data_IF_852316446385
#
_entry.id   IF_852316446385
#
_cell.length_a   1.000
_cell.length_b   1.000
_cell.length_c   1.000
_cell.angle_alpha   90.00
_cell.angle_beta   90.00
_cell.angle_gamma   90.00
#
_symmetry.space_group_name_H-M   'P 1'
#
loop_
_entity.id
_entity.type
_entity.pdbx_description
1 polymer ?
#
# COMPACT_ATOMS: atom_id res chain seq x y z
N UNK A 1 -30.75 -5.65 -49.77
CA UNK A 1 -29.42 -5.67 -49.02
C UNK A 1 -29.13 -6.33 -47.97
N UNK A 2 -28.60 -7.76 -47.47
CA UNK A 2 -28.94 -8.42 -46.86
C UNK A 2 -27.78 -8.68 -45.64
N UNK A 3 -26.83 -7.81 -46.68
CA UNK A 3 -25.72 -8.07 -46.08
C UNK A 3 -24.82 -6.21 -45.48
N UNK A 4 -25.92 -5.11 -45.51
CA UNK A 4 -25.68 -3.98 -45.31
C UNK A 4 -24.99 -3.67 -43.74
N UNK A 5 -24.05 -3.24 -43.37
CA UNK A 5 -23.27 -3.23 -41.69
C UNK A 5 -23.39 -1.78 -41.32
N UNK A 6 -23.69 -1.04 -42.03
CA UNK A 6 -23.28 0.89 -41.56
C UNK A 6 -23.60 1.38 -42.78
N UNK A 7 -24.11 2.70 -42.83
CA UNK A 7 -24.40 3.69 -43.39
C UNK A 7 -24.01 5.04 -42.49
N UNK A 8 -23.23 5.38 -42.88
CA UNK A 8 -22.39 6.28 -42.17
C UNK A 8 -21.86 7.76 -43.12
N UNK A 9 -22.18 8.91 -42.63
CA UNK A 9 -22.05 10.32 -43.49
C UNK A 9 -20.71 11.06 -42.19
N UNK A 10 -19.88 11.27 -42.75
CA UNK A 10 -18.73 12.55 -42.37
C UNK A 10 -19.11 14.20 -42.57
N UNK A 11 -19.61 14.85 -41.69
CA UNK A 11 -19.83 16.22 -41.77
C UNK A 11 -20.79 17.09 -41.45
N UNK A 12 -20.95 17.85 -40.82
CA UNK A 12 -22.58 18.83 -40.36
C UNK A 12 -23.30 18.61 -41.14
N UNK A 13 -23.16 18.09 -42.52
CA UNK A 13 -24.90 18.50 -43.42
C UNK A 13 -25.23 17.08 -44.21
N UNK A 14 -26.04 16.52 -42.74
CA UNK A 14 -26.08 15.44 -43.24
C UNK A 14 -27.42 15.20 -43.42
N UNK A 15 -27.59 14.26 -44.65
CA UNK A 15 -28.64 14.21 -45.32
C UNK A 15 -30.24 13.49 -44.63
N UNK A 16 -30.96 13.63 -43.81
CA UNK A 16 -31.76 13.41 -42.92
C UNK A 16 -32.52 12.71 -43.73
N UNK A 17 -33.45 13.51 -44.95
CA UNK A 17 -33.94 12.87 -45.94
C UNK A 17 -33.55 11.60 -46.69
N UNK A 18 -32.24 11.44 -47.04
CA UNK A 18 -31.96 10.02 -47.43
C UNK A 18 -32.09 9.06 -46.60
N UNK A 19 -31.76 9.21 -45.12
CA UNK A 19 -31.99 8.76 -43.80
C UNK A 19 -33.40 7.96 -43.60
N UNK A 20 -34.62 8.86 -44.03
CA UNK A 20 -35.76 8.88 -43.76
C UNK A 20 -36.75 7.85 -44.82
N UNK A 21 -35.99 8.19 -45.98
CA UNK A 21 -36.23 7.35 -47.17
C UNK A 21 -36.13 6.39 -47.17
N UNK A 22 -34.40 5.73 -46.80
CA UNK A 22 -33.85 4.84 -46.75
C UNK A 22 -34.60 3.62 -45.84
N UNK A 23 -34.93 4.28 -44.28
CA UNK A 23 -35.54 3.12 -43.54
C UNK A 23 -36.66 2.92 -43.97
N UNK A 24 -37.45 3.68 -44.98
CA UNK A 24 -38.95 3.37 -45.20
C UNK A 24 -38.65 2.54 -46.06
N UNK A 25 -38.13 2.39 -47.02
CA UNK A 25 -37.89 1.39 -47.93
C UNK A 25 -36.84 0.02 -47.71
N UNK A 26 -36.08 0.27 -46.39
CA UNK A 26 -35.93 -1.11 -45.77
C UNK A 26 -36.73 -1.12 -45.19
N UNK A 27 -37.95 -0.94 -44.45
CA UNK A 27 -39.11 -1.52 -43.82
C UNK A 27 -39.99 -2.24 -45.05
N UNK A 28 -40.13 -1.85 -45.96
CA UNK A 28 -41.14 -2.59 -46.84
C UNK A 28 -40.45 -3.55 -47.53
N UNK A 29 -39.04 -3.80 -47.61
CA UNK A 29 -38.37 -4.84 -48.74
C UNK A 29 -37.95 -5.67 -47.46
N UNK A 30 -38.09 -5.37 -45.95
CA UNK A 30 -37.69 -6.71 -45.00
C UNK A 30 -38.86 -6.97 -44.06
N UNK A 31 -39.91 -6.94 -44.12
CA UNK A 31 -40.92 -7.11 -43.50
C UNK A 31 -41.09 -5.55 -42.06
N UNK A 32 -40.95 -4.51 -41.91
CA UNK A 32 -40.99 -3.74 -41.30
C UNK A 32 -39.93 -3.52 -40.63
N UNK A 33 -38.76 -4.28 -40.63
CA UNK A 33 -37.36 -3.82 -40.11
C UNK A 33 -36.80 -2.70 -39.98
N UNK A 34 -36.49 -1.89 -39.59
CA UNK A 34 -35.67 -0.70 -39.39
C UNK A 34 -34.34 -0.56 -39.52
N UNK A 35 -33.19 -0.36 -39.53
CA UNK A 35 -31.65 -0.26 -39.04
C UNK A 35 -31.96 0.80 -37.43
N UNK A 36 -30.87 0.63 -36.65
CA UNK A 36 -30.74 1.33 -35.78
C UNK A 36 -29.96 2.68 -36.20
N UNK A 37 -30.57 3.73 -35.81
CA UNK A 37 -30.53 4.94 -36.17
C UNK A 37 -29.48 5.66 -34.83
N UNK A 38 -28.09 5.61 -35.22
CA UNK A 38 -27.19 6.16 -34.26
C UNK A 38 -26.81 7.87 -33.97
N UNK A 39 -27.73 8.63 -35.01
CA UNK A 39 -27.32 9.93 -34.97
C UNK A 39 -27.33 10.47 -36.24
N UNK A 40 -27.20 11.83 -36.32
CA UNK A 40 -25.97 12.25 -37.67
C UNK A 40 -24.68 12.43 -37.90
N UNK A 41 -24.30 11.72 -36.45
CA UNK A 41 -22.98 11.61 -36.32
C UNK A 41 -22.71 10.16 -35.74
N UNK A 42 -22.18 9.14 -35.67
CA UNK A 42 -22.29 8.43 -35.34
C UNK A 42 -20.91 8.17 -34.25
N UNK A 43 -19.89 8.97 -34.45
CA UNK A 43 -18.74 9.23 -33.81
C UNK A 43 -19.23 9.94 -32.84
N UNK A 44 -19.77 10.91 -32.71
CA UNK A 44 -20.74 11.95 -31.76
C UNK A 44 -20.95 11.63 -30.55
N UNK A 45 -22.34 10.53 -31.07
CA UNK A 45 -22.60 8.95 -30.33
C UNK A 45 -21.67 8.21 -29.34
N UNK A 46 -21.19 7.92 -30.22
CA UNK A 46 -19.88 6.62 -29.77
C UNK A 46 -18.72 7.79 -28.61
N UNK A 47 -18.55 8.44 -28.80
CA UNK A 47 -17.39 9.64 -27.90
C UNK A 47 -18.23 9.63 -26.61
N UNK A 48 -19.70 10.41 -26.57
CA UNK A 48 -20.41 10.26 -25.66
C UNK A 48 -20.09 9.54 -24.88
N UNK A 49 -20.96 8.10 -25.29
CA UNK A 49 -21.22 7.76 -24.82
C UNK A 49 -19.87 7.06 -24.01
N UNK A 50 -18.72 6.42 -24.32
CA UNK A 50 -17.53 6.20 -24.19
C UNK A 50 -17.13 7.45 -23.07
N UNK A 51 -17.12 8.73 -23.23
CA UNK A 51 -16.61 9.84 -22.19
C UNK A 51 -17.79 9.50 -21.38
N UNK A 52 -19.16 9.69 -21.06
CA UNK A 52 -19.97 9.04 -19.86
C UNK A 52 -19.60 8.11 -19.13
N UNK A 53 -19.37 6.63 -19.58
CA UNK A 53 -19.09 5.55 -19.36
C UNK A 53 -18.10 5.83 -18.78
N UNK A 54 -16.62 6.03 -18.93
CA UNK A 54 -15.34 6.34 -18.25
C UNK A 54 -15.65 6.76 -17.27
N UNK A 55 -16.28 8.32 -17.27
CA UNK A 55 -16.64 9.01 -16.15
C UNK A 55 -17.13 8.56 -15.14
N UNK A 56 -18.49 7.90 -15.48
CA UNK A 56 -18.68 6.96 -14.50
C UNK A 56 -18.51 6.26 -13.49
N UNK A 57 -17.12 5.18 -14.67
CA UNK A 57 -16.60 4.26 -13.62
C UNK A 57 -15.35 4.63 -13.39
N UNK A 58 -14.58 6.19 -13.29
CA UNK A 58 -13.72 6.82 -13.13
C UNK A 58 -12.24 6.44 -13.64
N UNK A 59 -12.37 5.38 -14.84
CA UNK A 59 -11.59 4.63 -16.15
C UNK A 59 -10.57 5.58 -15.48
N UNK A 60 -10.95 6.89 -16.31
CA UNK A 60 -9.58 8.33 -16.69
C UNK A 60 -8.80 8.26 -15.48
N UNK A 61 -9.35 8.15 -14.12
CA UNK A 61 -8.35 8.47 -13.15
C UNK A 61 -7.59 7.29 -13.24
N UNK A 62 -8.07 5.47 -13.37
CA UNK A 62 -7.47 4.52 -13.05
C UNK A 62 -6.41 4.52 -14.16
N UNK A 63 -6.55 4.84 -15.38
CA UNK A 63 -5.60 4.67 -16.13
C UNK A 63 -4.23 5.37 -16.52
N UNK A 64 -4.67 7.34 -15.58
CA UNK A 64 -3.92 8.06 -15.37
C UNK A 64 -2.96 7.47 -14.47
N UNK A 65 -3.44 7.09 -13.24
CA UNK A 65 -2.71 6.70 -12.06
C UNK A 65 -1.76 5.49 -12.83
N UNK A 66 -1.98 4.90 -13.17
CA UNK A 66 -1.39 3.07 -14.08
C UNK A 66 -0.25 4.04 -14.52
N UNK A 67 -0.12 4.71 -15.55
CA UNK A 67 0.82 5.24 -15.81
C UNK A 67 1.77 6.37 -15.31
N UNK A 68 1.19 7.03 -14.46
CA UNK A 68 1.92 8.02 -13.36
C UNK A 68 2.71 7.20 -12.46
N UNK A 69 1.94 6.14 -11.79
CA UNK A 69 3.19 5.08 -10.90
C UNK A 69 4.19 5.01 -12.11
N UNK A 70 4.55 4.94 -13.03
CA UNK A 70 5.55 4.60 -13.70
C UNK A 70 6.60 5.69 -14.64
N UNK A 71 5.61 6.49 -14.76
CA UNK A 71 6.25 7.45 -15.32
C UNK A 71 7.49 8.53 -14.82
N UNK A 72 8.27 9.03 -15.34
CA UNK A 72 9.64 9.34 -15.24
C UNK A 72 9.99 8.61 -13.58
N UNK A 73 9.82 7.47 -13.21
CA UNK A 73 10.33 6.81 -12.04
C UNK A 73 11.17 5.44 -12.47
N UNK A 74 12.49 5.80 -12.77
CA UNK A 74 12.97 4.76 -13.46
C UNK A 74 13.41 3.27 -12.22
N UNK A 75 13.51 3.67 -10.94
CA UNK A 75 13.58 2.75 -9.33
C UNK A 75 11.95 1.73 -9.61
N UNK A 76 10.92 2.05 -10.09
CA UNK A 76 9.89 1.67 -9.90
C UNK A 76 9.63 0.61 -11.05
N UNK A 77 9.95 1.15 -12.45
CA UNK A 77 10.14 0.19 -13.27
C UNK A 77 11.27 -0.93 -13.02
N UNK A 78 12.10 -0.59 -12.88
CA UNK A 78 13.11 -1.51 -12.05
C UNK A 78 12.79 -2.52 -11.58
N UNK A 79 11.99 -2.40 -10.26
CA UNK A 79 11.01 -2.89 -9.04
C UNK A 79 10.08 -4.10 -9.87
N UNK A 80 9.37 -3.36 -10.68
CA UNK A 80 8.53 -4.16 -11.34
C UNK A 80 8.74 -5.40 -12.26
N UNK A 81 9.86 -5.05 -12.95
CA UNK A 81 10.36 -5.42 -13.85
C UNK A 81 10.75 -6.81 -13.26
N UNK A 82 11.81 -6.75 -12.15
CA UNK A 82 12.23 -7.49 -11.18
C UNK A 82 11.31 -8.41 -10.42
N UNK A 83 10.29 -7.83 -10.28
CA UNK A 83 9.01 -8.63 -8.95
C UNK A 83 7.96 -9.81 -10.05
N UNK A 84 8.17 -9.04 -11.30
CA UNK A 84 6.85 -9.72 -12.58
C UNK A 84 7.54 -10.05 -13.71
N UNK A 85 8.47 -10.11 -13.98
CA UNK A 85 9.34 -10.16 -15.46
C UNK A 85 8.81 -10.00 -16.24
N UNK A 86 7.90 -8.83 -16.39
CA UNK A 86 7.32 -7.75 -17.59
C UNK A 86 7.89 -6.62 -17.34
N UNK A 87 8.37 -6.18 -19.04
CA UNK A 87 8.50 -4.85 -19.40
C UNK A 87 7.53 -4.44 -19.75
N UNK A 88 6.79 -4.57 -19.64
CA UNK A 88 5.06 -4.08 -20.20
C UNK A 88 4.53 -2.86 -19.23
N UNK A 89 4.60 -1.80 -19.63
CA UNK A 89 3.98 -0.88 -18.76
C UNK A 89 2.72 0.07 -19.17
N UNK A 90 2.24 0.56 -18.50
CA UNK A 90 0.78 1.48 -18.83
C UNK A 90 1.01 2.47 -20.05
N UNK A 91 0.10 2.91 -20.56
CA UNK A 91 0.23 3.93 -21.53
C UNK A 91 -0.43 5.22 -21.23
N UNK A 92 -0.12 6.21 -21.62
CA UNK A 92 -0.75 7.79 -21.55
C UNK A 92 -1.97 7.85 -21.99
N UNK A 93 -2.88 8.33 -20.94
CA UNK A 93 -4.40 8.20 -21.40
C UNK A 93 -4.48 9.88 -22.34
N UNK A 94 -5.37 10.22 -22.88
CA UNK A 94 -5.56 11.11 -23.57
C UNK A 94 -7.26 11.64 -23.10
N UNK A 95 -7.55 12.23 -22.49
CA UNK A 95 -8.86 13.14 -21.58
C UNK A 95 -9.93 13.66 -23.02
N UNK A 96 -9.21 13.96 -24.19
CA UNK A 96 -10.26 14.48 -25.23
C UNK A 96 -10.32 13.82 -26.57
N UNK A 97 -9.45 12.23 -26.76
CA UNK A 97 -9.38 11.42 -27.66
C UNK A 97 -10.02 10.12 -27.15
N UNK A 98 -10.93 10.05 -26.98
CA UNK A 98 -11.69 8.79 -25.85
C UNK A 98 -11.85 7.57 -26.82
N UNK A 99 -12.26 7.70 -27.90
CA UNK A 99 -12.41 6.51 -28.98
C UNK A 99 -11.02 5.90 -29.13
N UNK A 100 -9.85 6.82 -29.75
CA UNK A 100 -8.43 6.40 -29.69
C UNK A 100 -7.70 6.27 -28.41
N UNK A 101 -8.04 5.82 -27.48
CA UNK A 101 -7.66 5.57 -26.14
C UNK A 101 -7.94 3.83 -26.01
N UNK A 102 -8.25 3.27 -26.95
CA UNK A 102 -7.85 1.83 -27.33
C UNK A 102 -7.00 0.97 -27.03
N UNK A 103 -5.73 1.30 -27.20
CA UNK A 103 -4.48 0.91 -27.04
C UNK A 103 -3.93 0.86 -25.20
N UNK A 104 -4.81 2.07 -25.16
CA UNK A 104 -4.57 2.35 -23.65
C UNK A 104 -4.75 1.31 -22.72
N UNK A 105 -6.39 1.36 -23.04
CA UNK A 105 -7.33 0.33 -22.53
C UNK A 105 -6.82 -1.23 -22.53
N UNK A 106 -6.49 -1.50 -23.70
CA UNK A 106 -5.95 -3.26 -24.22
C UNK A 106 -4.97 -3.15 -22.95
N UNK A 107 -3.90 -2.27 -23.09
CA UNK A 107 -2.02 -2.11 -22.21
C UNK A 107 -3.12 -2.74 -21.05
N UNK A 108 -3.71 -1.65 -20.68
CA UNK A 108 -4.10 -1.76 -18.91
C UNK A 108 -4.57 -2.84 -18.47
N UNK A 109 -5.35 -3.57 -19.47
CA UNK A 109 -5.90 -5.21 -18.98
C UNK A 109 -4.82 -6.14 -19.21
N UNK A 110 -4.07 -5.76 -19.77
CA UNK A 110 -2.77 -6.54 -19.36
C UNK A 110 -1.78 -6.69 -19.11
N UNK A 111 -1.46 -5.39 -18.16
CA UNK A 111 -0.80 -4.95 -17.44
C UNK A 111 -1.30 -4.94 -15.92
N UNK A 112 -2.42 -5.15 -15.74
CA UNK A 112 -3.64 -4.96 -14.34
C UNK A 112 -2.60 -6.34 -13.34
N UNK A 113 -2.98 -7.55 -14.01
CA UNK A 113 -2.36 -9.00 -13.20
C UNK A 113 -1.45 -8.39 -12.77
N UNK A 114 -0.29 -8.18 -13.36
CA UNK A 114 1.36 -7.84 -13.05
C UNK A 114 1.59 -6.78 -12.21
N UNK A 115 0.56 -5.78 -12.24
CA UNK A 115 0.48 -4.40 -11.08
C UNK A 115 -0.09 -4.87 -9.88
N UNK A 116 -1.21 -6.33 -10.25
CA UNK A 116 -1.57 -6.79 -9.00
C UNK A 116 -0.66 -7.65 -8.59
N UNK A 117 0.27 -8.59 -8.84
CA UNK A 117 1.17 -9.13 -8.73
C UNK A 117 2.26 -8.60 -7.66
N UNK A 118 2.73 -6.97 -8.48
CA UNK A 118 4.14 -6.33 -7.77
C UNK A 118 3.65 -5.73 -6.79
N UNK A 119 2.21 -5.45 -6.44
CA UNK A 119 2.02 -4.63 -5.02
C UNK A 119 2.22 -5.80 -4.19
N UNK A 120 1.29 -7.04 -3.93
CA UNK A 120 1.61 -8.14 -3.44
C UNK A 120 2.72 -8.15 -2.95
N UNK A 121 3.21 -8.32 -3.82
CA UNK A 121 5.21 -9.07 -3.79
C UNK A 121 5.56 -8.05 -2.42
N UNK A 122 5.47 -6.29 -3.16
CA UNK A 122 6.06 -5.54 -2.10
C UNK A 122 5.66 -5.57 -0.68
N UNK A 123 4.15 -5.60 -0.47
CA UNK A 123 3.57 -5.43 0.27
C UNK A 123 4.13 -6.48 1.84
N UNK A 124 4.11 -7.85 0.73
CA UNK A 124 4.70 -8.87 1.50
C UNK A 124 6.25 -8.96 2.22
N UNK A 125 7.06 -7.98 0.87
CA UNK A 125 8.31 -8.36 1.55
C UNK A 125 8.16 -6.82 2.70
N UNK A 126 7.80 -6.06 2.49
CA UNK A 126 7.42 -4.65 3.60
C UNK A 126 6.90 -5.26 4.86
N UNK A 127 6.00 -5.86 5.18
CA UNK A 127 5.36 -6.59 5.83
C UNK A 127 6.54 -8.03 6.78
N UNK A 128 7.43 -8.34 5.88
CA UNK A 128 8.53 -9.04 6.26
C UNK A 128 9.72 -8.37 7.05
N UNK A 129 9.86 -7.20 6.08
CA UNK A 129 10.96 -5.78 6.96
C UNK A 129 10.54 -5.71 8.12
N UNK A 130 9.56 -5.17 8.81
CA UNK A 130 8.53 -4.90 9.76
C UNK A 130 8.54 -5.75 10.54
N UNK A 131 8.07 -7.31 10.32
CA UNK A 131 8.59 -8.28 11.57
C UNK A 131 9.89 -8.26 11.79
N UNK A 132 10.53 -8.43 11.17
CA UNK A 132 12.17 -8.79 11.40
C UNK A 132 12.74 -7.55 12.05
N UNK A 133 12.02 -6.41 12.09
CA UNK A 133 12.65 -5.33 12.93
C UNK A 133 12.41 -5.10 14.20
N UNK A 134 11.13 -6.02 14.42
CA UNK A 134 10.11 -5.95 16.09
C UNK A 134 10.83 -7.00 16.34
N UNK A 135 11.01 -8.37 15.75
CA UNK A 135 11.87 -9.70 16.21
C UNK A 135 13.00 -9.58 16.98
N UNK A 136 14.19 -8.16 16.00
CA UNK A 136 15.28 -7.56 17.02
C UNK A 136 15.02 -6.56 18.20
N UNK A 137 14.19 -5.64 17.89
CA UNK A 137 14.07 -4.88 19.24
C UNK A 137 13.53 -5.98 20.11
N UNK A 138 12.54 -6.88 20.03
CA UNK A 138 12.25 -7.92 21.16
C UNK A 138 13.71 -8.18 21.68
N UNK A 139 14.34 -8.87 21.07
CA UNK A 139 15.62 -9.50 21.28
C UNK A 139 16.45 -8.48 22.30
N UNK A 140 16.82 -7.29 21.45
CA UNK A 140 17.32 -6.66 22.20
C UNK A 140 16.58 -5.97 23.86
N UNK A 141 15.58 -5.94 24.09
CA UNK A 141 14.62 -6.13 24.97
C UNK A 141 14.59 -6.96 26.18
N UNK A 142 15.02 -8.07 25.74
CA UNK A 142 15.28 -9.25 26.35
C UNK A 142 16.76 -9.49 27.07
N UNK A 143 18.00 -8.82 26.46
CA UNK A 143 19.19 -8.67 26.06
C UNK A 143 18.76 -7.71 27.60
N UNK A 144 18.62 -6.61 27.34
CA UNK A 144 18.50 -5.34 28.44
C UNK A 144 17.72 -5.89 29.53
N UNK A 145 16.72 -6.58 29.98
CA UNK A 145 16.00 -7.26 30.57
C UNK A 145 16.97 -8.14 31.48
N UNK A 146 17.17 -8.86 31.11
CA UNK A 146 18.78 -10.47 32.04
C UNK A 146 19.12 -9.32 32.19
N UNK A 147 20.02 -8.01 31.57
CA UNK A 147 21.26 -7.48 32.04
C UNK A 147 20.70 -6.84 33.73
N UNK A 148 19.92 -6.03 33.14
CA UNK A 148 19.27 -5.29 34.27
C UNK A 148 18.79 -5.95 35.40
N UNK A 149 18.09 -7.34 35.33
CA UNK A 149 18.19 -8.18 36.26
C UNK A 149 19.09 -8.41 37.07
N UNK A 150 20.22 -9.09 36.71
CA UNK A 150 21.51 -9.29 37.16
C UNK A 150 22.06 -8.26 37.65
N UNK A 151 22.39 -6.95 37.14
CA UNK A 151 22.63 -6.01 38.23
C UNK A 151 21.59 -5.30 39.33
N UNK A 152 20.13 -5.54 39.61
CA UNK A 152 19.60 -5.08 40.43
C UNK A 152 19.59 -6.31 41.58
N UNK A 153 20.07 -7.67 41.68
CA UNK A 153 20.37 -8.40 41.90
C UNK A 153 21.75 -8.14 43.04
N UNK A 154 22.91 -7.71 41.79
CA UNK A 154 24.30 -7.66 42.65
C UNK A 154 23.93 -6.42 43.87
N UNK A 155 22.94 -5.17 43.38
CA UNK A 155 23.16 -3.92 43.87
C UNK A 155 22.59 -4.31 45.12
N UNK A 156 21.58 -4.84 45.11
CA UNK A 156 20.93 -5.42 46.13
C UNK A 156 22.03 -6.08 47.35
N UNK A 157 22.24 -6.99 46.93
CA UNK A 157 23.57 -8.17 47.27
C UNK A 157 25.02 -7.12 48.23
N UNK A 158 25.34 -6.35 47.15
CA UNK A 158 26.34 -5.46 47.59
C UNK A 158 26.19 -4.74 48.76
N UNK A 159 24.66 -4.06 48.96
CA UNK A 159 24.18 -3.05 49.63
C UNK A 159 23.74 -3.98 51.14
N UNK A 160 22.98 -4.94 50.87
CA UNK A 160 23.03 -6.11 52.22
C UNK A 160 24.25 -6.40 53.01
N UNK A 161 24.90 -6.37 52.08
CA UNK A 161 26.74 -7.03 52.40
C UNK A 161 27.25 -5.50 53.01
N UNK A 162 27.33 -4.66 52.61
CA UNK A 162 27.81 -3.14 53.05
C UNK A 162 27.28 -3.29 54.34
N UNK A 163 26.01 -3.41 54.46
CA UNK A 163 25.08 -3.04 55.50
C UNK A 163 25.10 -4.14 57.55
N UNK A 164 25.45 -5.06 56.68
CA UNK A 164 25.81 -6.32 57.86
C UNK A 164 27.51 -6.12 58.23
N UNK A 165 28.15 -5.54 57.33
CA UNK A 165 29.63 -5.28 57.81
C UNK A 165 29.89 -3.84 58.56
N UNK A 166 28.78 -3.32 58.15
CA UNK A 166 29.11 -1.71 59.11
C UNK A 166 28.38 -2.48 60.60
N UNK A 167 27.76 -3.29 61.09
CA UNK A 167 27.36 -3.69 62.55
C UNK A 167 28.58 -4.01 63.25
N UNK A 168 29.83 -4.46 62.86
CA UNK A 168 30.61 -4.62 63.63
C UNK A 168 31.95 -3.87 63.65
N UNK A 169 31.13 -2.69 63.00
CA UNK A 169 32.58 -1.56 62.92
C UNK A 169 32.75 -0.41 63.88
N UNK A 170 33.43 0.00 64.08
CA UNK A 170 33.47 1.59 64.98
C UNK A 170 32.93 2.79 64.79
N UNK A 171 32.17 3.34 65.49
CA UNK A 171 31.03 4.38 64.89
C UNK A 171 31.30 5.09 63.35
N UNK A 172 32.12 5.71 63.58
CA UNK A 172 32.66 6.54 62.40
C UNK A 172 32.75 6.08 61.03
N UNK A 173 33.39 4.13 61.16
CA UNK A 173 33.32 3.56 59.88
C UNK A 173 31.60 2.47 59.51
N UNK A 174 30.94 2.52 60.33
CA UNK A 174 29.72 2.38 60.53
C UNK A 174 29.02 3.18 60.01
N UNK A 175 29.03 4.68 60.15
CA UNK A 175 28.66 5.76 59.63
C UNK A 175 28.32 6.04 57.71
N UNK A 176 30.12 5.70 57.15
CA UNK A 176 30.62 5.47 56.81
C UNK A 176 29.91 4.06 55.44
N UNK A 177 29.90 3.63 55.67
CA UNK A 177 29.42 1.84 55.09
C UNK A 177 27.97 2.04 54.94
N UNK A 178 27.20 2.92 55.82
CA UNK A 178 25.66 3.07 56.24
C UNK A 178 25.49 3.66 54.80
N UNK A 179 26.19 4.84 54.88
CA UNK A 179 26.02 6.20 53.61
C UNK A 179 26.37 5.08 52.20
N UNK A 180 27.25 4.37 51.76
CA UNK A 180 27.47 3.53 50.74
C UNK A 180 26.19 2.50 50.25
N UNK A 181 25.73 1.91 51.64
CA UNK A 181 24.68 0.65 51.31
C UNK A 181 23.62 1.43 50.97
N UNK A 182 23.16 2.85 51.51
CA UNK A 182 22.25 3.55 51.07
C UNK A 182 22.14 3.95 49.75
N UNK A 183 23.52 4.29 49.28
CA UNK A 183 23.65 4.80 48.29
C UNK A 183 23.45 3.96 47.20
N UNK A 184 23.83 2.53 47.20
CA UNK A 184 23.61 1.38 45.94
C UNK A 184 21.91 0.83 46.08
N UNK A 185 21.09 1.33 47.53
CA UNK A 185 19.88 1.25 47.83
C UNK A 185 19.41 1.89 46.97
N UNK A 186 19.72 3.20 46.59
CA UNK A 186 19.23 4.58 45.60
C UNK A 186 18.84 3.65 44.08
N UNK A 187 20.73 3.40 43.87
CA UNK A 187 21.05 2.91 42.51
C UNK A 187 19.98 1.43 42.38
N UNK A 188 19.77 1.08 43.01
CA UNK A 188 18.70 -0.67 43.38
C UNK A 188 17.89 -0.01 42.77
N UNK A 189 16.88 0.77 43.37
CA UNK A 189 15.96 1.16 43.28
C UNK A 189 15.13 1.57 41.37
N UNK A 190 16.22 2.44 41.15
CA UNK A 190 16.38 3.54 39.83
C UNK A 190 16.70 2.43 38.84
N UNK A 191 17.09 0.74 39.36
CA UNK A 191 17.42 0.16 38.16
C UNK A 191 16.18 -0.86 38.41
N UNK A 192 15.39 -1.14 39.44
CA UNK A 192 14.25 -1.98 39.25
C UNK A 192 13.04 -1.48 38.42
N UNK A 193 13.13 0.02 38.68
CA UNK A 193 12.18 0.97 37.77
C UNK A 193 12.29 0.99 36.60
N UNK A 194 13.34 0.97 35.75
CA UNK A 194 13.83 0.49 34.43
C UNK A 194 13.63 -0.94 33.99
N UNK A 195 14.06 -1.84 35.04
CA UNK A 195 13.34 -2.86 34.90
C UNK A 195 12.12 -3.67 34.28
N UNK A 196 11.27 -2.89 35.17
CA UNK A 196 9.74 -2.52 35.31
C UNK A 196 9.26 -2.08 33.59
N UNK A 197 9.72 -1.14 33.34
CA UNK A 197 9.73 -0.72 32.37
C UNK A 197 9.89 -0.89 31.18
N UNK A 198 11.05 -2.18 30.94
CA UNK A 198 11.42 -2.75 30.06
C UNK A 198 10.80 -4.00 29.86
N UNK A 199 10.57 -4.50 30.98
CA UNK A 199 9.11 -5.41 30.86
C UNK A 199 7.84 -5.23 30.38
N UNK A 200 7.10 -4.05 30.64
CA UNK A 200 6.27 -3.25 29.93
C UNK A 200 6.54 -3.40 28.75
N UNK A 201 7.52 -2.83 28.27
CA UNK A 201 7.67 -2.44 26.70
C UNK A 201 7.67 -3.78 26.01
N UNK A 202 8.53 -4.73 26.48
CA UNK A 202 8.45 -6.25 25.57
C UNK A 202 7.04 -6.73 25.88
N UNK A 203 6.26 -6.26 26.41
CA UNK A 203 4.94 -7.30 26.27
C UNK A 203 4.09 -6.86 25.62
N UNK A 204 4.13 -5.28 25.60
CA UNK A 204 3.36 -4.42 24.07
C UNK A 204 3.79 -4.90 22.54
N UNK A 205 5.45 -5.17 23.11
CA UNK A 205 6.03 -5.60 21.61
C UNK A 205 5.53 -6.55 21.20
N UNK A 206 5.78 -7.83 22.34
CA UNK A 206 5.29 -9.04 22.21
C UNK A 206 3.72 -9.40 21.68
N UNK A 207 3.02 -8.69 22.09
CA UNK A 207 1.76 -8.91 21.70
C UNK A 207 1.11 -7.83 20.41
N UNK A 208 2.02 -6.95 20.23
CA UNK A 208 1.95 -6.28 18.55
C UNK A 208 2.49 -7.39 17.62
N UNK A 209 3.47 -8.28 17.76
CA UNK A 209 4.07 -9.31 16.88
C UNK A 209 3.07 -10.20 16.64
N UNK A 210 2.40 -10.77 18.01
CA UNK A 210 1.39 -11.23 17.66
C UNK A 210 0.05 -11.35 16.35
N UNK A 211 -0.40 -10.22 16.87
CA UNK A 211 -1.41 -9.47 15.91
C UNK A 211 -0.59 -9.04 14.72
N UNK A 212 0.10 -9.37 14.16
CA UNK A 212 1.19 -8.97 12.56
C UNK A 212 0.60 -9.78 11.64
N UNK A 213 -0.61 -10.87 11.91
CA UNK A 213 -1.10 -11.79 10.94
C UNK A 213 -1.33 -11.18 9.46
#
# INVERSE_FOLDING_TARGET
>A
MKNLLSISMDGPNVNLKFLNDFQQEHAELHGGRQLINVGSCGLHTLHNSFKTGFSTWNIEKLLRAMHFLFHNVPARREDFTKLTGSSLFPLPFCGHKWVENLPVGERAVEVCPKLKESMLKREGARRGLKRKALEDELEQLKKKKEILRVVCVSLQKDADQLAEQAENKPSTLMAQMITKSNTLRKRYRDKCSELTDVESELESKTSELRHMH
#
